data_IF_573365507438
#
_entry.id   IF_573365507438
#
_cell.length_a   1.000
_cell.length_b   1.000
_cell.length_c   1.000
_cell.angle_alpha   90.00
_cell.angle_beta   90.00
_cell.angle_gamma   90.00
#
_symmetry.space_group_name_H-M   'P 1'
#
loop_
_entity.id
_entity.type
_entity.pdbx_description
1 polymer ?
#
# COMPACT_ATOMS: atom_id res chain seq x y z
N UNK A 1 2.58 10.63 -11.72
CA UNK A 1 1.47 10.11 -10.85
C UNK A 1 1.84 10.40 -9.18
N UNK A 2 0.92 11.85 -9.09
CA UNK A 2 0.81 12.21 -7.72
C UNK A 2 -0.02 10.79 -6.90
N UNK A 3 0.35 10.54 -5.65
CA UNK A 3 -0.33 9.25 -5.31
C UNK A 3 -0.20 10.36 -3.72
N UNK A 4 -1.82 10.59 -3.16
CA UNK A 4 -1.38 10.77 -1.50
C UNK A 4 -2.95 10.24 -1.30
N UNK A 5 -2.57 10.09 0.36
CA UNK A 5 -3.96 9.24 0.81
C UNK A 5 -4.62 10.91 1.62
N UNK A 6 -6.06 10.78 1.67
CA UNK A 6 -6.76 11.47 2.42
C UNK A 6 -6.60 11.60 3.78
N UNK A 7 -5.88 12.24 4.52
CA UNK A 7 -6.24 12.25 5.47
C UNK A 7 -6.84 12.48 6.74
N UNK A 8 -8.13 13.64 5.89
CA UNK A 8 -9.50 13.58 6.85
C UNK A 8 -10.07 12.69 7.66
N UNK A 9 -10.32 12.87 8.59
CA UNK A 9 -11.26 11.83 10.05
C UNK A 9 -10.16 10.51 9.95
N UNK A 10 -8.31 10.76 9.49
CA UNK A 10 -8.04 9.19 9.71
C UNK A 10 -7.33 9.78 11.34
N UNK A 11 -7.48 9.21 12.66
CA UNK A 11 -6.96 9.07 13.84
C UNK A 11 -5.24 9.68 13.22
N UNK A 12 -4.73 10.51 14.53
CA UNK A 12 -2.88 11.25 14.29
C UNK A 12 -2.11 10.25 13.93
N UNK A 13 -2.00 8.83 14.82
CA UNK A 13 -1.20 7.88 14.42
C UNK A 13 -1.13 6.87 13.41
N UNK A 14 -2.29 6.95 13.19
CA UNK A 14 -2.48 6.73 11.01
C UNK A 14 -2.17 7.49 10.39
N UNK A 15 -2.27 8.47 10.57
CA UNK A 15 -1.90 9.72 9.48
C UNK A 15 -0.35 9.71 9.51
N UNK A 16 0.27 9.36 10.42
CA UNK A 16 1.83 9.30 10.28
C UNK A 16 2.45 8.61 9.50
N UNK A 17 1.94 6.83 9.74
CA UNK A 17 2.01 6.11 9.23
C UNK A 17 1.40 6.23 7.91
N UNK A 18 0.60 6.72 7.54
CA UNK A 18 0.28 7.05 5.41
C UNK A 18 1.12 7.93 5.16
N UNK A 19 1.35 8.61 5.85
CA UNK A 19 2.61 10.05 5.32
C UNK A 19 3.83 9.18 5.49
N UNK A 20 4.23 8.24 6.18
CA UNK A 20 5.73 7.63 5.82
C UNK A 20 5.14 6.37 4.95
N UNK A 21 4.43 5.93 4.32
CA UNK A 21 3.95 5.47 3.15
C UNK A 21 4.30 6.03 1.98
N UNK A 22 3.10 7.21 2.23
CA UNK A 22 3.75 8.00 0.75
C UNK A 22 5.30 8.70 0.28
N UNK A 23 6.29 8.95 1.63
CA UNK A 23 7.50 8.77 1.56
C UNK A 23 7.77 8.17 1.11
N UNK A 24 7.70 6.87 1.11
CA UNK A 24 8.58 4.94 1.00
C UNK A 24 8.56 4.70 -0.53
N UNK A 25 7.72 5.65 -1.55
CA UNK A 25 6.94 5.20 -2.86
C UNK A 25 7.69 6.59 -3.62
N UNK A 26 9.20 6.06 -3.70
CA UNK A 26 9.43 7.39 -4.94
C UNK A 26 9.49 7.15 -6.45
N UNK A 27 9.17 6.18 -6.73
CA UNK A 27 8.39 5.70 -8.25
C UNK A 27 6.84 5.53 -8.57
N UNK A 28 6.82 5.65 -9.62
CA UNK A 28 4.93 5.75 -10.04
C UNK A 28 4.75 4.34 -10.09
N UNK A 29 5.48 2.84 -9.72
CA UNK A 29 5.45 1.45 -9.87
C UNK A 29 5.21 1.05 -8.68
N UNK A 30 5.67 1.80 -6.89
CA UNK A 30 5.46 2.12 -5.82
C UNK A 30 4.08 2.32 -5.48
N UNK A 31 3.95 3.31 -6.18
CA UNK A 31 2.37 3.94 -6.44
C UNK A 31 1.55 3.36 -6.76
N UNK A 32 1.34 2.82 -7.87
CA UNK A 32 0.82 1.98 -8.65
C UNK A 32 0.26 0.48 -7.91
N UNK A 33 1.67 -0.21 -6.80
CA UNK A 33 1.48 -1.41 -6.43
C UNK A 33 0.93 -1.09 -5.11
N UNK A 34 1.22 -0.02 -4.44
CA UNK A 34 -0.02 0.04 -3.36
C UNK A 34 -1.42 0.82 -3.41
N UNK A 35 -1.29 1.28 -4.65
CA UNK A 35 -2.75 1.50 -5.11
C UNK A 35 -3.61 0.18 -5.42
N UNK A 36 -3.13 -0.82 -6.00
CA UNK A 36 -3.57 -2.03 -6.60
C UNK A 36 -3.44 -2.69 -4.73
N UNK A 37 -2.34 -3.05 -4.38
CA UNK A 37 -2.81 -3.67 -3.03
C UNK A 37 -4.03 -3.03 -1.84
N UNK A 38 -4.41 -1.74 -2.30
CA UNK A 38 -5.06 -1.10 -0.89
C UNK A 38 -6.57 -1.48 -1.73
N UNK A 39 -6.99 -1.66 -3.03
CA UNK A 39 -7.98 -2.19 -3.47
C UNK A 39 -8.50 -3.51 -3.93
N UNK A 40 -6.98 -4.59 -3.43
CA UNK A 40 -7.10 -5.93 -3.42
C UNK A 40 -8.22 -6.27 -2.26
N UNK A 41 -9.46 -6.89 -2.26
CA UNK A 41 -10.34 -7.27 -1.26
C UNK A 41 -9.72 -8.83 -0.55
N UNK A 42 -8.54 -8.67 0.63
CA UNK A 42 -7.74 -9.46 0.94
C UNK A 42 -8.40 -10.30 2.03
N UNK A 43 -8.35 -10.95 2.30
CA UNK A 43 -9.41 -12.27 3.25
C UNK A 43 -8.09 -11.97 4.31
N UNK A 44 -7.67 -11.16 4.86
CA UNK A 44 -6.43 -11.50 5.98
C UNK A 44 -6.74 -12.42 6.99
N UNK A 45 -8.16 -13.09 7.02
CA UNK A 45 -8.26 -14.60 8.22
C UNK A 45 -7.96 -15.78 7.58
N UNK A 46 -7.02 -15.98 6.50
CA UNK A 46 -6.36 -17.08 6.07
C UNK A 46 -4.88 -17.10 6.54
N UNK A 47 -4.58 -16.21 6.85
CA UNK A 47 -2.87 -16.12 7.24
C UNK A 47 -2.20 -15.98 6.49
N UNK A 48 -0.83 -15.15 6.96
CA UNK A 48 0.85 -14.70 6.86
C UNK A 48 0.51 -15.12 4.91
N UNK A 49 0.93 -16.27 4.92
CA UNK A 49 1.23 -17.44 3.63
C UNK A 49 0.59 -17.07 3.05
N UNK A 50 -0.69 -17.42 3.48
CA UNK A 50 -2.12 -17.29 2.13
C UNK A 50 -1.93 -15.79 1.32
N UNK A 51 -1.97 -14.79 2.15
CA UNK A 51 -2.25 -13.41 2.02
C UNK A 51 -1.40 -12.99 1.20
N UNK A 52 0.00 -13.13 1.58
CA UNK A 52 1.14 -13.07 0.26
C UNK A 52 1.03 -13.71 -1.01
N UNK A 53 0.58 -15.56 -1.13
CA UNK A 53 0.53 -15.90 -2.16
C UNK A 53 -0.39 -14.92 -3.27
N UNK A 54 -1.67 -14.90 -2.74
CA UNK A 54 -2.63 -14.28 -3.20
C UNK A 54 -2.58 -12.42 -3.69
N UNK A 55 -1.70 -11.95 -3.09
CA UNK A 55 -0.95 -10.68 -3.21
C UNK A 55 -0.11 -11.04 -4.85
N UNK A 56 0.92 -11.58 -4.50
CA UNK A 56 1.61 -11.45 -5.35
C UNK A 56 1.03 -12.20 -6.99
N UNK A 57 -0.06 -13.35 -6.69
CA UNK A 57 -0.62 -13.92 -7.89
C UNK A 57 -1.55 -12.59 -8.66
N UNK A 58 -1.80 -11.43 -7.46
CA UNK A 58 -2.52 -10.35 -8.25
C UNK A 58 -1.68 -8.61 -8.51
N UNK A 59 -0.40 -8.53 -8.09
CA UNK A 59 0.41 -7.78 -8.32
C UNK A 59 1.25 -8.43 -9.38
N UNK A 60 1.80 -9.70 -9.54
CA UNK A 60 2.42 -10.27 -10.34
C UNK A 60 4.05 -9.83 -9.83
N UNK A 61 5.48 -10.45 -10.43
CA UNK A 61 6.80 -10.05 -10.39
C UNK A 61 6.74 -8.60 -10.64
N UNK A 62 6.30 -7.63 -11.38
CA UNK A 62 6.44 -6.47 -11.99
C UNK A 62 5.91 -5.55 -10.86
N UNK A 63 4.86 -5.52 -9.67
CA UNK A 63 4.83 -5.10 -8.74
C UNK A 63 4.97 -5.42 -7.95
N UNK A 64 5.71 -6.57 -7.57
CA UNK A 64 6.21 -7.85 -5.83
C UNK A 64 7.49 -6.72 -5.62
N UNK A 65 7.94 -6.61 -6.40
CA UNK A 65 9.03 -5.92 -5.98
C UNK A 65 8.99 -4.22 -5.52
N UNK A 66 8.38 -3.19 -6.45
CA UNK A 66 8.28 -2.13 -5.34
C UNK A 66 7.31 -2.26 -3.98
N UNK A 67 6.63 -3.63 -4.14
CA UNK A 67 5.72 -3.13 -3.07
C UNK A 67 6.68 -3.97 -1.56
N UNK A 68 7.53 -5.12 -1.58
CA UNK A 68 8.86 -5.43 -0.45
C UNK A 68 9.85 -4.16 -0.73
N UNK A 69 10.01 -3.17 -1.57
CA UNK A 69 10.53 -2.05 -1.20
C UNK A 69 9.87 -1.26 -0.59
N UNK A 70 8.81 -0.71 -0.78
CA UNK A 70 7.96 0.29 0.55
C UNK A 70 7.64 -0.88 1.41
N UNK A 71 6.95 -1.86 1.72
CA UNK A 71 7.28 -2.64 3.00
C UNK A 71 8.24 -2.91 3.99
N UNK A 72 9.72 -3.21 3.35
CA UNK A 72 10.63 -2.75 3.99
C UNK A 72 11.03 -1.32 4.67
N UNK A 73 11.05 -0.04 3.45
CA UNK A 73 11.45 1.15 4.06
C UNK A 73 10.63 1.67 4.87
N UNK A 74 9.40 1.15 5.05
CA UNK A 74 8.38 1.43 6.04
C UNK A 74 8.27 0.59 7.78
N UNK A 75 8.95 -0.56 7.16
CA UNK A 75 9.12 -1.67 8.36
C UNK A 75 7.64 -2.30 8.85
N UNK A 76 6.88 -2.11 7.95
CA UNK A 76 5.61 -2.95 8.01
C UNK A 76 5.51 -3.97 7.15
N UNK A 77 4.79 -5.23 8.13
CA UNK A 77 4.72 -6.05 7.54
C UNK A 77 3.15 -5.85 6.53
N UNK A 78 2.93 -7.66 5.46
CA UNK A 78 1.85 -7.30 4.30
C UNK A 78 0.76 -6.71 5.38
N UNK A 79 0.41 -7.30 6.58
CA UNK A 79 -1.09 -7.64 6.68
C UNK A 79 -0.83 -6.03 7.44
N UNK A 80 -0.17 -5.44 8.31
CA UNK A 80 -0.28 -4.08 9.01
C UNK A 80 -0.49 -3.46 8.14
N UNK A 81 0.58 -3.37 6.89
CA UNK A 81 0.38 -2.07 5.73
C UNK A 81 -1.11 -2.37 5.18
N UNK A 82 -1.34 -3.41 4.96
CA UNK A 82 -2.55 -3.59 4.53
C UNK A 82 -3.59 -2.83 4.83
N UNK A 83 -3.97 -3.24 6.42
CA UNK A 83 -4.64 -2.63 7.40
C UNK A 83 -4.95 -1.06 7.17
N UNK A 84 -3.76 -0.68 7.11
CA UNK A 84 -2.88 1.10 7.59
C UNK A 84 -3.90 1.78 6.31
N UNK A 85 -3.55 0.76 4.94
CA UNK A 85 -4.19 1.81 3.38
C UNK A 85 -5.51 1.19 2.85
N UNK A 86 -5.96 -0.23 3.57
CA UNK A 86 -7.79 -0.32 2.76
C UNK A 86 -8.32 0.65 3.45
N UNK A 87 -9.52 1.11 2.57
CA UNK A 87 -10.67 1.72 2.85
C UNK A 87 -9.94 3.38 2.67
N UNK A 88 -8.82 3.70 3.05
CA UNK A 88 -8.08 5.10 2.91
C UNK A 88 -8.29 5.80 1.54
N UNK A 89 -9.35 6.62 1.39
CA UNK A 89 -9.22 7.33 -0.44
C UNK A 89 -7.58 8.23 -0.56
N UNK A 90 -7.57 8.24 -2.07
CA UNK A 90 -6.37 8.57 -2.59
C UNK A 90 -6.60 9.39 -2.97
N UNK A 91 -5.71 10.53 -3.69
CA UNK A 91 -5.82 11.17 -4.76
C UNK A 91 -4.75 11.07 -5.64
N UNK A 92 -5.43 10.39 -7.18
CA UNK A 92 -4.58 10.28 -8.24
C UNK A 92 -4.62 11.60 -9.20
N UNK A 93 -3.70 12.13 -9.64
CA UNK A 93 -3.42 13.34 -10.28
C UNK A 93 -2.29 12.52 -11.28
N UNK A 94 -3.08 12.61 -12.74
CA UNK A 94 -1.89 12.43 -14.12
C UNK A 94 -0.94 13.48 -14.18
N UNK A 95 0.58 13.16 -14.69
CA UNK A 95 1.50 13.84 -14.68
C UNK A 95 0.89 15.22 -15.68
N UNK A 96 0.79 16.17 -15.38
CA UNK A 96 0.38 17.62 -16.03
C UNK A 96 1.68 17.99 -17.44
#
# INVERSE_FOLDING_TARGET
MKFHFVLDGIPQGRQETLLSIEAAMPTGRHRLAVFNLKNIGLRTSKGYESCLEYVSGKLGAFLMGPLEETLTATGLDLLRFYHVICGVPVVLTARH
#
